data_IF_789937805169
#
_entry.id   IF_789937805169
#
_cell.length_a   1.000
_cell.length_b   1.000
_cell.length_c   1.000
_cell.angle_alpha   90.00
_cell.angle_beta   90.00
_cell.angle_gamma   90.00
#
_symmetry.space_group_name_H-M   'P 1'
#
loop_
_entity.id
_entity.type
_entity.pdbx_description
1 polymer ?
#
# COMPACT_ATOMS: atom_id res chain seq x y z
N UNK A 1 24.86 -3.81 9.62
CA UNK A 1 24.54 -2.82 8.63
C UNK A 1 24.11 -1.94 10.05
N UNK A 2 24.57 -1.13 10.02
CA UNK A 2 23.78 0.15 11.70
C UNK A 2 22.60 0.84 11.38
N UNK A 3 21.99 1.36 12.53
CA UNK A 3 20.49 1.86 12.19
C UNK A 3 20.46 3.35 11.49
N UNK A 4 21.51 3.78 11.10
CA UNK A 4 21.56 5.00 11.03
C UNK A 4 21.82 4.58 8.72
N UNK A 5 22.45 3.32 8.60
CA UNK A 5 22.04 2.67 6.65
C UNK A 5 20.67 2.87 6.70
N UNK A 6 19.68 2.36 7.95
CA UNK A 6 18.15 2.16 7.30
C UNK A 6 17.43 3.41 7.42
N UNK A 7 17.98 4.19 8.12
CA UNK A 7 17.19 5.21 8.09
C UNK A 7 17.87 6.35 6.61
N UNK A 8 18.80 6.09 6.03
CA UNK A 8 19.35 6.64 4.78
C UNK A 8 18.36 5.94 3.83
N UNK A 9 18.29 4.53 3.38
CA UNK A 9 17.87 3.80 2.64
C UNK A 9 15.90 4.22 2.95
N UNK A 10 15.41 4.31 4.09
CA UNK A 10 14.21 4.58 4.04
C UNK A 10 13.75 6.81 3.88
N UNK A 11 14.67 6.91 4.12
CA UNK A 11 14.75 8.51 3.53
C UNK A 11 14.50 8.62 1.96
N UNK A 12 15.60 7.96 1.02
CA UNK A 12 15.73 7.36 -0.51
C UNK A 12 13.77 6.94 -0.64
N UNK A 13 13.18 5.59 -0.38
CA UNK A 13 12.22 5.12 -0.02
C UNK A 13 11.18 6.05 -0.34
N UNK A 14 10.87 6.72 0.98
CA UNK A 14 9.42 7.85 0.97
C UNK A 14 9.71 8.84 -0.07
N UNK A 15 10.76 9.59 -1.19
CA UNK A 15 10.74 9.74 -2.01
C UNK A 15 10.19 9.51 -3.34
N UNK A 16 9.58 7.92 -3.16
CA UNK A 16 9.20 7.23 -4.38
C UNK A 16 8.26 7.96 -5.44
N UNK A 17 8.20 8.34 -6.40
CA UNK A 17 6.82 9.06 -7.71
C UNK A 17 5.96 7.57 -7.02
N UNK A 18 5.12 8.10 -6.92
CA UNK A 18 3.73 7.42 -6.90
C UNK A 18 3.39 6.78 -5.40
N UNK A 19 4.32 6.87 -4.51
CA UNK A 19 3.95 6.16 -3.45
C UNK A 19 2.25 6.75 -2.24
N UNK A 20 2.42 6.35 -1.72
CA UNK A 20 0.95 6.91 -0.57
C UNK A 20 0.96 5.80 0.22
N UNK A 21 0.63 6.19 1.16
CA UNK A 21 0.15 5.53 2.71
C UNK A 21 -1.50 5.09 3.02
N UNK A 22 -1.60 4.42 3.36
CA UNK A 22 -2.81 3.83 4.40
C UNK A 22 -2.85 3.44 5.60
N UNK A 23 -3.53 4.02 6.43
CA UNK A 23 -3.69 4.16 7.77
C UNK A 23 -4.17 2.77 8.06
N UNK A 24 -3.64 1.91 8.88
CA UNK A 24 -4.38 0.03 8.77
C UNK A 24 -4.31 0.11 10.47
N UNK A 25 -5.31 -1.18 10.98
CA UNK A 25 -4.72 -1.35 12.32
C UNK A 25 -3.89 -2.55 12.17
N UNK A 26 -2.86 -2.17 13.22
CA UNK A 26 -1.98 -3.09 13.53
C UNK A 26 -2.32 -4.67 13.36
N UNK A 27 -3.70 -4.45 14.81
CA UNK A 27 -4.23 -5.79 14.52
C UNK A 27 -5.80 -5.33 14.64
N UNK A 28 -6.40 -6.17 13.86
CA UNK A 28 -8.36 -5.93 14.08
C UNK A 28 -8.83 -5.58 15.30
N UNK A 29 -9.51 -4.54 15.14
CA UNK A 29 -10.48 -4.44 16.70
C UNK A 29 -9.80 -3.45 17.87
N UNK A 30 -7.90 -3.32 17.38
CA UNK A 30 -7.04 -2.43 18.39
C UNK A 30 -7.10 -1.12 18.00
N UNK A 31 -7.16 0.06 18.83
CA UNK A 31 -6.46 1.53 18.42
C UNK A 31 -5.35 1.57 17.66
N UNK A 32 -4.69 0.81 17.65
CA UNK A 32 -3.44 0.60 17.15
C UNK A 32 -2.89 0.57 16.30
N UNK A 33 -2.24 1.35 15.76
CA UNK A 33 -2.15 1.52 13.87
C UNK A 33 -0.78 2.01 12.96
N UNK A 34 -0.82 1.57 11.89
CA UNK A 34 0.28 1.85 11.06
C UNK A 34 0.15 2.15 9.74
N UNK A 35 1.36 2.39 8.96
CA UNK A 35 1.08 2.95 7.55
C UNK A 35 1.76 2.03 6.32
N UNK A 36 0.82 1.70 5.78
CA UNK A 36 0.78 0.89 5.05
C UNK A 36 1.27 1.30 3.46
N UNK A 37 2.27 1.18 2.91
CA UNK A 37 3.08 2.31 1.72
C UNK A 37 2.41 1.05 0.71
N UNK A 38 2.25 1.98 -0.22
CA UNK A 38 1.61 1.70 -2.04
C UNK A 38 2.12 2.66 -2.92
N UNK A 39 2.57 1.81 -4.14
CA UNK A 39 2.99 2.37 -5.53
C UNK A 39 1.79 2.41 -6.29
N UNK A 40 1.32 3.38 -6.76
CA UNK A 40 0.20 4.02 -8.08
C UNK A 40 0.77 4.03 -9.17
N UNK A 41 1.19 3.79 -10.46
CA UNK A 41 1.84 4.09 -11.45
C UNK A 41 1.15 4.11 -12.62
N UNK A 42 1.11 4.41 -13.82
CA UNK A 42 0.56 4.54 -15.27
C UNK A 42 -0.57 5.50 -15.55
N UNK A 43 -1.31 5.53 -15.98
CA UNK A 43 -2.97 6.19 -16.64
C UNK A 43 -3.67 5.42 -15.30
N UNK A 44 -4.35 6.67 -14.47
CA UNK A 44 -5.50 6.38 -13.56
C UNK A 44 -6.60 5.71 -14.28
N UNK A 45 -6.88 4.97 -13.99
CA UNK A 45 -8.28 4.09 -14.02
C UNK A 45 -9.39 3.43 -12.96
N UNK A 46 -10.55 3.18 -13.07
CA UNK A 46 -11.66 2.29 -12.28
C UNK A 46 -11.26 1.66 -12.12
N UNK A 47 -10.27 0.55 -12.61
CA UNK A 47 -10.22 -1.29 -12.79
C UNK A 47 -8.33 -1.06 -12.81
N UNK A 48 -8.00 -0.25 -11.30
CA UNK A 48 -6.75 -0.86 -11.71
C UNK A 48 -5.77 -2.44 -11.16
N UNK A 49 -4.89 -2.92 -11.97
CA UNK A 49 -3.95 -3.96 -11.20
C UNK A 49 -3.37 -4.04 -10.25
N UNK A 50 -3.97 -4.60 -9.23
CA UNK A 50 -3.06 -4.43 -8.01
C UNK A 50 -2.09 -5.77 -8.03
N UNK A 51 -1.06 -5.74 -7.75
CA UNK A 51 -0.06 -6.32 -7.93
C UNK A 51 0.69 -6.81 -6.71
N UNK A 52 0.65 -7.63 -6.23
CA UNK A 52 1.51 -8.53 -5.21
C UNK A 52 2.57 -9.00 -5.00
N UNK A 53 3.90 -8.44 -5.20
CA UNK A 53 4.48 -9.19 -5.08
C UNK A 53 5.02 -10.03 -4.16
N UNK A 54 5.70 -11.44 -4.49
CA UNK A 54 5.72 -12.43 -3.14
C UNK A 54 7.12 -12.13 -2.60
N UNK A 55 6.87 -12.61 -1.44
CA UNK A 55 8.50 -12.75 -0.40
C UNK A 55 7.86 -12.18 0.69
N UNK A 56 8.44 -12.56 2.15
CA UNK A 56 8.49 -11.47 3.47
C UNK A 56 10.03 -11.08 3.09
N UNK A 57 10.86 -10.87 2.63
CA UNK A 57 11.75 -10.40 2.35
C UNK A 57 12.65 -8.93 1.43
N UNK A 58 11.55 -8.74 0.80
CA UNK A 58 11.60 -7.41 -0.40
C UNK A 58 10.48 -6.29 -0.26
N UNK A 59 11.24 -5.81 0.45
CA UNK A 59 9.74 -4.28 0.05
C UNK A 59 9.42 -3.73 -1.04
N UNK A 60 7.76 -3.98 -1.76
CA UNK A 60 7.63 -3.62 -2.87
C UNK A 60 8.05 -2.30 -3.14
N UNK A 61 8.30 -1.49 -2.74
CA UNK A 61 8.56 0.16 -3.61
C UNK A 61 9.83 0.30 -4.23
N UNK A 62 10.95 -0.63 -3.87
CA UNK A 62 12.04 -0.32 -4.52
C UNK A 62 12.73 -1.64 -5.90
N UNK A 63 12.58 -3.05 -4.90
CA UNK A 63 12.72 -4.22 -6.19
C UNK A 63 11.94 -4.05 -7.37
N UNK A 64 10.51 -3.24 -6.93
CA UNK A 64 9.85 -3.81 -8.48
C UNK A 64 9.25 -2.38 -9.01
N UNK A 65 10.53 -1.55 -8.98
CA UNK A 65 10.48 0.22 -10.15
C UNK A 65 10.88 -0.65 -11.22
N UNK A 66 11.55 -1.20 -12.13
CA UNK A 66 11.09 -1.78 -13.51
C UNK A 66 10.42 -2.13 -13.79
N UNK A 67 9.50 -3.15 -13.08
CA UNK A 67 8.34 -3.71 -13.42
C UNK A 67 7.23 -2.51 -13.38
N UNK A 68 6.80 -1.95 -12.36
CA UNK A 68 6.41 -0.45 -12.58
C UNK A 68 6.09 0.20 -14.11
N UNK A 69 7.41 0.62 -14.10
CA UNK A 69 7.92 1.83 -14.99
C UNK A 69 7.26 1.01 -16.24
N UNK A 70 7.74 -0.44 -16.44
CA UNK A 70 7.38 -1.18 -17.66
C UNK A 70 5.70 -1.24 -17.82
N UNK A 71 5.02 -1.47 -16.77
CA UNK A 71 3.66 -1.85 -16.58
C UNK A 71 2.66 -0.01 -17.22
N UNK A 72 3.69 0.81 -16.30
CA UNK A 72 2.91 1.97 -16.74
C UNK A 72 3.61 2.44 -18.77
N UNK A 73 4.26 1.93 -18.76
CA UNK A 73 4.91 2.38 -20.13
C UNK A 73 3.76 1.45 -21.20
N UNK A 74 3.01 0.83 -20.65
CA UNK A 74 1.77 0.14 -21.53
C UNK A 74 1.19 0.74 -21.31
N UNK A 75 0.55 1.19 -20.28
CA UNK A 75 -0.60 2.12 -20.03
C UNK A 75 -1.79 0.97 -19.14
N UNK A 76 -1.10 0.82 -18.08
CA UNK A 76 -1.44 -0.13 -17.03
C UNK A 76 -1.54 0.72 -16.14
N UNK A 77 -2.23 0.76 -15.49
CA UNK A 77 -3.11 1.46 -14.07
C UNK A 77 -2.41 0.26 -12.57
N UNK A 78 -1.43 0.63 -12.62
CA UNK A 78 -0.97 -0.72 -11.04
C UNK A 78 -1.08 0.01 -9.79
N UNK A 79 -1.30 -0.88 -8.75
CA UNK A 79 -1.11 -0.53 -7.41
C UNK A 79 -0.58 -1.82 -7.10
N UNK A 80 0.59 -1.19 -6.37
CA UNK A 80 1.78 -2.20 -5.29
C UNK A 80 2.02 -1.72 -4.49
N UNK A 81 1.36 -3.02 -3.52
CA UNK A 81 0.93 -2.86 -2.09
C UNK A 81 2.68 -3.44 -1.34
N UNK A 82 3.18 -2.78 -0.41
CA UNK A 82 3.91 -3.32 0.80
C UNK A 82 3.39 -4.47 1.31
N UNK A 83 3.86 -5.37 1.94
CA UNK A 83 3.28 -6.46 2.74
C UNK A 83 3.64 -5.76 4.33
N UNK A 84 2.84 -6.14 5.20
CA UNK A 84 3.36 -5.12 6.45
C UNK A 84 4.22 -6.22 6.70
N UNK A 85 4.94 -5.54 8.28
CA UNK A 85 6.16 -6.07 8.55
C UNK A 85 7.33 -5.98 7.47
N UNK A 86 7.66 -5.19 6.50
CA UNK A 86 8.68 -5.61 5.68
C UNK A 86 8.50 -3.68 5.20
N UNK A 87 9.80 -3.50 5.00
CA UNK A 87 10.20 -2.24 3.93
C UNK A 87 9.66 -0.77 5.23
N UNK A 88 8.82 -0.04 4.15
CA UNK A 88 8.45 1.39 4.51
C UNK A 88 6.87 0.94 5.74
N UNK A 89 6.64 -0.63 5.32
CA UNK A 89 5.16 -0.56 6.14
C UNK A 89 5.73 -1.75 7.38
N UNK A 90 6.84 -2.21 8.01
CA UNK A 90 6.73 -2.66 8.63
C UNK A 90 6.93 -2.06 10.65
N UNK A 91 6.74 -0.94 10.61
CA UNK A 91 6.65 -0.48 11.91
C UNK A 91 5.56 0.49 12.50
N UNK A 92 5.11 0.35 12.97
CA UNK A 92 3.41 1.23 13.97
C UNK A 92 4.37 2.86 14.01
N UNK A 93 2.72 3.10 14.28
CA UNK A 93 3.30 4.54 14.78
C UNK A 93 4.34 5.21 15.56
N UNK A 94 4.22 4.04 16.61
CA UNK A 94 5.77 4.84 17.51
C UNK A 94 7.05 4.17 17.09
N UNK A 95 7.36 3.65 16.17
CA UNK A 95 8.51 3.02 15.40
C UNK A 95 9.11 1.64 15.58
N UNK A 96 8.31 0.82 16.60
CA UNK A 96 8.35 -0.11 16.80
C UNK A 96 8.01 -1.37 15.95
N UNK A 97 8.83 -2.70 15.84
CA UNK A 97 8.26 -3.38 14.69
C UNK A 97 6.78 -3.98 14.83
N UNK A 98 5.88 -4.40 13.61
CA UNK A 98 4.72 -4.83 13.80
C UNK A 98 4.91 -6.41 14.74
N UNK A 99 3.97 -6.35 15.80
CA UNK A 99 4.35 -7.83 16.16
C UNK A 99 3.79 -9.20 15.36
N UNK A 100 4.03 -10.69 15.84
CA UNK A 100 4.10 -11.66 14.83
C UNK A 100 2.55 -11.75 15.01
N UNK A 101 1.43 -11.30 15.41
CA UNK A 101 0.20 -11.62 15.61
C UNK A 101 -0.62 -10.93 14.62
N UNK A 102 0.10 -9.73 14.25
CA UNK A 102 -0.18 -8.75 13.56
C UNK A 102 0.04 -9.03 11.86
N UNK A 103 1.00 -10.43 12.12
CA UNK A 103 1.61 -10.93 11.15
C UNK A 103 0.46 -11.84 9.66
N UNK A 104 -0.56 -11.61 10.30
CA UNK A 104 -1.85 -12.79 9.98
C UNK A 104 -2.24 -12.80 8.82
N UNK A 105 -2.57 -13.69 7.22
CA UNK A 105 -2.90 -13.79 6.15
C UNK A 105 -4.61 -12.92 6.37
N UNK A 106 -5.62 -13.01 7.27
CA UNK A 106 -6.36 -12.15 7.28
C UNK A 106 -6.07 -10.44 7.22
N UNK A 107 -5.52 -10.35 8.45
CA UNK A 107 -4.91 -9.16 8.18
C UNK A 107 -4.11 -8.62 6.90
N UNK A 108 -3.64 -9.19 6.05
CA UNK A 108 -2.87 -8.83 5.07
C UNK A 108 -4.25 -8.97 3.48
N UNK A 109 -5.10 -9.97 3.36
CA UNK A 109 -6.11 -9.41 2.77
C UNK A 109 -7.05 -8.45 3.10
N UNK A 110 -7.40 -7.95 4.31
CA UNK A 110 -8.19 -6.71 4.81
C UNK A 110 -6.81 -5.81 4.48
N UNK A 111 -5.89 -5.32 4.18
CA UNK A 111 -5.17 -4.19 3.95
C UNK A 111 -5.40 -4.22 2.54
N UNK A 112 -5.39 -5.68 1.89
CA UNK A 112 -5.44 -5.51 0.39
C UNK A 112 -6.64 -5.36 -0.25
N UNK A 113 -7.82 -5.16 0.78
CA UNK A 113 -9.29 -4.69 0.46
C UNK A 113 -9.42 -3.06 0.62
N UNK A 114 -8.26 -2.53 0.16
CA UNK A 114 -8.31 -1.45 -0.93
C UNK A 114 -9.16 -0.14 -1.55
N UNK A 115 -10.25 0.44 -0.59
CA UNK A 115 -11.11 1.21 -1.20
C UNK A 115 -10.97 1.30 -2.68
N UNK A 116 -11.64 0.24 -4.07
CA UNK A 116 -11.66 0.80 -5.32
C UNK A 116 -12.55 2.14 -5.02
N UNK A 117 -12.46 3.23 -4.59
CA UNK A 117 -12.89 4.60 -4.43
C UNK A 117 -12.48 5.51 -4.73
N UNK A 118 -13.23 5.28 -6.36
CA UNK A 118 -13.62 6.66 -7.00
C UNK A 118 -14.05 7.89 -5.87
N UNK A 119 -13.12 9.30 -5.92
CA UNK A 119 -14.12 10.52 -4.93
C UNK A 119 -15.24 10.31 -5.62
N UNK A 120 -16.28 10.47 -5.45
CA UNK A 120 -17.85 10.53 -4.84
C UNK A 120 -18.40 10.76 -6.57
N UNK A 121 -19.09 10.01 -6.73
CA UNK A 121 -20.56 10.44 -7.79
C UNK A 121 -21.56 9.63 -8.16
N UNK A 122 -22.37 9.11 -6.95
CA UNK A 122 -23.91 8.80 -7.44
C UNK A 122 -24.53 9.76 -7.45
N UNK A 123 -24.66 10.25 -8.96
CA UNK A 123 -25.86 11.59 -9.02
C UNK A 123 -27.29 10.65 -9.02
N UNK A 124 -28.33 10.71 -8.40
CA UNK A 124 -29.58 10.90 -8.38
C UNK A 124 -30.21 9.37 -8.65
N UNK A 125 -31.35 8.89 -7.88
CA UNK A 125 -31.84 7.82 -7.98
C UNK A 125 -33.05 9.20 -8.02
N UNK A 126 -33.52 9.66 -8.79
CA UNK A 126 -34.72 10.38 -9.00
C UNK A 126 -36.10 9.40 -9.19
N UNK A 127 -36.23 9.06 -8.13
CA UNK A 127 -37.95 8.58 -7.81
C UNK A 127 -38.92 10.11 -8.32
N UNK A 128 -39.56 10.11 -9.07
CA UNK A 128 -40.43 11.36 -9.71
C UNK A 128 -41.67 10.01 -9.76
N UNK A 129 -42.99 10.21 -8.86
CA UNK A 129 -44.08 9.74 -8.50
C UNK A 129 -45.02 10.50 -9.16
N UNK A 130 -45.32 10.34 -11.11
CA UNK A 130 -47.09 10.42 -10.86
C UNK A 130 -47.31 9.14 -11.69
#
# INVERSE_FOLDING_TARGET
MGRSGEAGIRRKLVRTPGLRWLRRPVVSGEQQHFDLAYVRAGPRNDRPLLVLPGGPGLASVMPYRPLRAAAAARGLDTIMVEHRGVGLSRTDGEGADLPQDALTMAQVADDLAVPSTPSLSCPGSTGRAR
#
